data_IF_129417772043
#
_entry.id   IF_129417772043
#
_cell.length_a   1.000
_cell.length_b   1.000
_cell.length_c   1.000
_cell.angle_alpha   90.00
_cell.angle_beta   90.00
_cell.angle_gamma   90.00
#
_symmetry.space_group_name_H-M   'P 1'
#
loop_
_entity.id
_entity.type
_entity.pdbx_description
1 polymer ?
#
# COMPACT_ATOMS: atom_id res chain seq x y z
N UNK A 1 -27.45 -14.80 -34.30
CA UNK A 1 -27.46 -14.94 -32.78
C UNK A 1 -25.98 -14.69 -31.96
N UNK A 2 -25.39 -14.59 -33.31
CA UNK A 2 -23.89 -14.75 -32.42
C UNK A 2 -23.42 -12.67 -32.48
N UNK A 3 -24.27 -12.13 -32.81
CA UNK A 3 -23.48 -10.22 -32.99
C UNK A 3 -24.25 -9.85 -31.72
N UNK A 4 -25.03 -9.98 -31.02
CA UNK A 4 -25.65 -9.70 -29.83
C UNK A 4 -24.82 -9.84 -28.66
N UNK A 5 -23.84 -11.03 -28.75
CA UNK A 5 -23.66 -11.43 -27.23
C UNK A 5 -22.10 -10.67 -27.43
N UNK A 6 -21.41 -10.29 -28.76
CA UNK A 6 -20.07 -9.31 -28.72
C UNK A 6 -20.67 -7.85 -28.15
N UNK A 7 -21.88 -6.98 -28.99
CA UNK A 7 -22.18 -6.27 -28.72
C UNK A 7 -22.67 -6.14 -27.30
N UNK A 8 -22.98 -6.57 -26.26
CA UNK A 8 -23.02 -6.62 -24.91
C UNK A 8 -21.76 -7.09 -24.23
N UNK A 9 -21.00 -7.62 -24.78
CA UNK A 9 -19.43 -7.72 -23.87
C UNK A 9 -18.72 -6.65 -24.42
N UNK A 10 -18.27 -6.14 -25.37
CA UNK A 10 -17.82 -4.54 -25.31
C UNK A 10 -18.12 -3.11 -24.44
N UNK A 11 -19.70 -3.19 -24.11
CA UNK A 11 -20.28 -2.59 -23.18
C UNK A 11 -19.70 -2.41 -21.99
N UNK A 12 -19.71 -3.95 -21.63
CA UNK A 12 -19.41 -4.80 -20.12
C UNK A 12 -17.67 -4.37 -19.73
N UNK A 13 -17.15 -4.85 -21.28
CA UNK A 13 -15.66 -4.39 -21.17
C UNK A 13 -15.23 -2.87 -20.45
N UNK A 14 -15.96 -1.96 -21.45
CA UNK A 14 -16.05 -0.76 -21.49
C UNK A 14 -15.69 -0.37 -19.93
N UNK A 15 -16.81 -0.98 -19.07
CA UNK A 15 -17.09 -0.23 -18.14
C UNK A 15 -16.24 -1.04 -16.65
N UNK A 16 -15.59 -2.33 -17.53
CA UNK A 16 -14.50 -3.11 -16.38
C UNK A 16 -13.28 -2.20 -16.18
N UNK A 17 -12.69 -1.74 -17.70
CA UNK A 17 -11.60 -1.12 -17.78
C UNK A 17 -11.52 0.01 -17.12
N UNK A 18 -12.63 0.88 -16.94
CA UNK A 18 -12.92 2.31 -16.35
C UNK A 18 -12.89 2.13 -14.90
N UNK A 19 -14.18 1.12 -14.74
CA UNK A 19 -13.67 0.48 -13.32
C UNK A 19 -11.45 0.07 -12.79
N UNK A 20 -11.30 -0.42 -13.38
CA UNK A 20 -10.41 -0.70 -13.49
C UNK A 20 -9.26 0.51 -13.11
N UNK A 21 -9.39 1.41 -14.11
CA UNK A 21 -8.30 2.57 -14.51
C UNK A 21 -8.89 3.32 -12.83
N UNK A 22 -10.06 3.24 -12.56
CA UNK A 22 -10.46 4.14 -11.01
C UNK A 22 -10.27 3.60 -10.16
N UNK A 23 -9.96 2.37 -10.08
CA UNK A 23 -9.74 1.42 -8.47
C UNK A 23 -7.87 2.00 -8.54
N UNK A 24 -7.03 1.65 -9.72
CA UNK A 24 -5.64 1.86 -9.42
C UNK A 24 -5.18 3.70 -9.27
N UNK A 25 -6.36 4.32 -10.23
CA UNK A 25 -6.28 5.84 -9.26
C UNK A 25 -6.16 6.00 -7.65
N UNK A 26 -7.26 5.19 -7.25
CA UNK A 26 -7.32 5.30 -5.57
C UNK A 26 -6.87 5.15 -5.17
N UNK A 27 -6.13 3.58 -5.95
CA UNK A 27 -4.76 3.29 -4.89
C UNK A 27 -3.64 4.08 -4.92
N UNK A 28 -3.31 4.77 -5.79
CA UNK A 28 -2.22 6.08 -6.13
C UNK A 28 -2.53 6.62 -5.09
N UNK A 29 -3.57 7.53 -5.15
CA UNK A 29 -4.10 8.67 -4.33
C UNK A 29 -4.12 8.62 -2.80
N UNK A 30 -4.22 7.13 -2.17
CA UNK A 30 -3.89 6.83 -0.94
C UNK A 30 -2.37 6.76 -1.09
N UNK A 31 -1.53 6.37 -1.62
CA UNK A 31 -0.46 6.27 -1.13
C UNK A 31 0.31 7.64 -1.39
N UNK A 32 -0.45 8.78 -1.85
CA UNK A 32 -0.24 10.37 -1.86
C UNK A 32 -1.01 10.80 -0.62
N UNK A 33 -1.60 10.21 0.22
CA UNK A 33 -2.06 10.72 1.53
C UNK A 33 -3.44 11.45 1.27
N UNK A 34 -3.62 11.61 -0.03
CA UNK A 34 -5.19 12.08 -0.40
C UNK A 34 -5.75 11.29 0.26
N UNK A 35 -5.95 10.24 0.92
CA UNK A 35 -6.94 9.70 1.60
C UNK A 35 -6.65 8.98 2.52
N UNK A 36 -7.40 9.10 3.22
CA UNK A 36 -6.94 8.50 4.98
C UNK A 36 -6.85 6.95 4.77
N UNK A 37 -5.85 6.65 5.16
CA UNK A 37 -6.26 5.07 5.44
C UNK A 37 -6.95 4.66 6.58
N UNK A 38 -7.81 3.62 6.09
CA UNK A 38 -8.97 3.17 6.98
C UNK A 38 -8.10 2.35 8.44
N UNK A 39 -7.31 1.75 8.18
CA UNK A 39 -6.51 0.88 9.30
C UNK A 39 -6.05 1.97 9.99
N UNK A 40 -5.00 3.19 9.93
CA UNK A 40 -4.30 3.39 10.90
C UNK A 40 -4.93 4.55 11.28
N UNK A 41 -5.65 4.97 10.34
CA UNK A 41 -6.36 6.97 10.41
C UNK A 41 -5.76 8.05 10.02
N UNK A 42 -4.49 7.71 9.47
CA UNK A 42 -3.09 8.47 9.21
C UNK A 42 -2.79 8.76 7.70
N UNK A 43 -2.91 9.49 7.12
CA UNK A 43 -2.49 9.90 5.49
C UNK A 43 -0.75 9.41 5.38
N UNK A 44 -0.66 8.06 5.39
CA UNK A 44 0.90 7.42 4.88
C UNK A 44 1.26 8.03 3.51
N UNK A 45 1.84 8.69 3.31
CA UNK A 45 2.68 9.44 2.32
C UNK A 45 4.02 8.60 2.13
N UNK A 46 3.39 7.94 0.79
CA UNK A 46 4.42 6.44 0.09
C UNK A 46 4.66 6.95 -1.05
N UNK A 47 5.35 7.93 -1.83
CA UNK A 47 5.32 8.47 -3.45
C UNK A 47 6.37 7.31 -4.13
N UNK A 48 7.19 6.38 -3.27
CA UNK A 48 7.66 5.58 -4.38
C UNK A 48 6.22 4.28 -5.22
N UNK A 49 5.73 4.06 -3.89
CA UNK A 49 4.30 3.17 -4.44
C UNK A 49 3.69 3.96 -5.50
N UNK A 50 3.03 5.05 -4.93
CA UNK A 50 2.35 6.02 -5.65
C UNK A 50 2.95 6.12 -7.34
N UNK A 51 4.30 6.51 -7.52
CA UNK A 51 4.83 6.45 -8.97
C UNK A 51 4.81 4.96 -9.74
N UNK A 52 4.79 3.57 -8.73
CA UNK A 52 4.70 2.51 -9.27
C UNK A 52 3.23 2.48 -10.29
N UNK A 53 2.09 2.94 -9.45
CA UNK A 53 0.73 2.75 -9.50
C UNK A 53 0.70 3.63 -11.23
N UNK A 54 0.84 5.11 -10.79
CA UNK A 54 0.84 5.95 -12.03
C UNK A 54 2.10 5.57 -13.22
N UNK A 55 2.85 5.03 -13.12
CA UNK A 55 3.87 4.40 -14.04
C UNK A 55 3.24 2.88 -14.75
N UNK A 56 2.56 2.01 -13.97
CA UNK A 56 1.66 1.74 -14.79
C UNK A 56 0.33 1.31 -15.18
N UNK A 57 -0.61 2.99 -14.86
CA UNK A 57 -1.74 3.31 -15.69
C UNK A 57 -0.81 3.98 -16.78
N UNK A 58 0.27 4.87 -17.33
CA UNK A 58 0.75 5.05 -17.98
C UNK A 58 1.69 4.25 -19.18
N UNK A 59 2.15 2.73 -18.61
CA UNK A 59 2.30 2.00 -19.70
C UNK A 59 1.08 1.61 -20.04
N UNK A 60 -0.18 1.02 -19.25
CA UNK A 60 -1.27 0.64 -19.87
C UNK A 60 -2.20 1.71 -21.02
N UNK A 61 -1.73 2.95 -20.81
CA UNK A 61 -2.12 4.05 -21.82
C UNK A 61 -1.15 4.28 -23.35
N UNK A 62 0.29 3.52 -22.88
CA UNK A 62 0.67 3.30 -24.11
C UNK A 62 0.49 1.99 -24.67
N UNK A 63 0.60 0.95 -24.06
CA UNK A 63 0.01 -0.56 -24.59
C UNK A 63 -1.19 -0.60 -25.66
N UNK A 64 -2.37 0.31 -24.67
CA UNK A 64 -3.67 -0.45 -25.12
C UNK A 64 -4.08 0.95 -26.53
N UNK A 65 -2.74 2.05 -26.89
CA UNK A 65 -3.03 3.03 -27.69
C UNK A 65 -3.50 2.53 -28.86
N UNK A 66 -4.92 3.39 -29.06
CA UNK A 66 -5.63 2.77 -30.77
C UNK A 66 -6.71 1.28 -30.53
N UNK A 67 -6.69 0.79 -29.17
CA UNK A 67 -7.63 0.07 -28.95
C UNK A 67 -8.73 1.01 -27.93
N UNK A 68 -8.55 2.00 -27.10
CA UNK A 68 -9.37 2.62 -26.65
C UNK A 68 -10.62 3.14 -27.17
N UNK A 69 -11.82 2.90 -26.79
CA UNK A 69 -12.54 4.02 -27.11
C UNK A 69 -12.65 5.34 -26.50
N UNK A 70 -13.46 6.44 -27.11
CA UNK A 70 -13.24 8.10 -26.88
C UNK A 70 -13.41 8.39 -24.78
N UNK A 71 -14.40 7.68 -24.64
CA UNK A 71 -14.74 7.71 -23.20
C UNK A 71 -13.39 6.53 -22.06
N UNK A 72 -12.87 5.77 -22.60
CA UNK A 72 -12.14 4.87 -21.80
C UNK A 72 -10.35 5.68 -21.81
N UNK A 73 -10.35 6.27 -23.10
CA UNK A 73 -9.19 7.40 -23.05
C UNK A 73 -9.02 8.31 -22.62
N UNK A 74 -10.46 9.07 -22.44
CA UNK A 74 -10.57 10.40 -21.91
C UNK A 74 -10.97 9.99 -20.06
N UNK A 75 -11.63 8.77 -19.26
CA UNK A 75 -10.87 8.44 -18.33
C UNK A 75 -9.75 8.60 -17.92
N UNK A 76 -8.91 7.40 -18.64
CA UNK A 76 -8.10 7.29 -18.08
C UNK A 76 -6.57 8.35 -17.97
N UNK A 77 -6.69 9.13 -19.29
CA UNK A 77 -6.58 10.55 -19.40
C UNK A 77 -6.11 11.55 -18.21
N UNK A 78 -7.79 11.80 -18.05
CA UNK A 78 -7.73 12.31 -16.64
C UNK A 78 -7.16 12.23 -15.72
N UNK A 79 -7.25 10.54 -15.56
CA UNK A 79 -6.63 9.64 -14.21
C UNK A 79 -5.47 10.23 -14.10
N UNK A 80 -4.67 9.68 -15.20
CA UNK A 80 -2.92 10.13 -15.03
C UNK A 80 -2.57 11.91 -14.74
N UNK A 81 -3.54 12.48 -15.72
CA UNK A 81 -2.98 13.70 -15.62
C UNK A 81 -3.28 14.36 -14.02
N UNK A 82 -4.56 13.74 -13.63
CA UNK A 82 -4.51 14.74 -11.75
C UNK A 82 -3.30 13.79 -11.06
N UNK A 83 -3.29 12.44 -11.11
CA UNK A 83 -2.52 11.63 -10.25
C UNK A 83 -0.89 12.47 -10.25
N UNK A 84 -0.53 12.68 -11.65
CA UNK A 84 0.63 13.25 -12.12
C UNK A 84 1.00 14.57 -11.13
N UNK A 85 0.00 15.61 -11.38
CA UNK A 85 -0.18 16.67 -10.42
C UNK A 85 0.00 16.65 -9.24
N UNK A 86 -0.74 15.78 -8.26
CA UNK A 86 -0.54 15.42 -7.18
C UNK A 86 0.46 14.28 -6.68
N UNK A 87 1.54 13.85 -7.21
CA UNK A 87 2.40 13.57 -7.16
C UNK A 87 3.49 14.46 -6.80
N UNK A 88 3.46 15.60 -7.94
CA UNK A 88 4.57 16.59 -7.95
C UNK A 88 4.66 17.76 -6.76
N UNK A 89 3.04 17.56 -6.41
CA UNK A 89 2.93 18.55 -5.24
C UNK A 89 3.45 18.20 -3.74
N UNK A 90 2.67 16.86 -3.89
CA UNK A 90 3.12 16.19 -2.48
C UNK A 90 4.84 15.93 -2.81
N UNK A 91 5.04 15.38 -3.58
CA UNK A 91 6.91 15.16 -4.24
C UNK A 91 7.58 16.76 -3.38
N UNK A 92 7.20 17.84 -4.05
CA UNK A 92 7.36 19.47 -3.16
C UNK A 92 7.84 19.47 -1.92
N UNK A 93 6.50 18.85 -1.24
CA UNK A 93 6.28 19.35 0.20
C UNK A 93 6.83 17.94 0.98
N UNK A 94 7.07 17.01 0.52
CA UNK A 94 8.42 15.91 1.45
C UNK A 94 9.13 16.40 1.52
N UNK A 95 9.63 16.93 -0.16
CA UNK A 95 11.43 17.12 -0.06
C UNK A 95 12.08 18.58 1.17
N UNK A 96 10.90 19.88 1.27
CA UNK A 96 10.87 20.27 2.21
C UNK A 96 10.51 20.29 3.84
N UNK A 97 10.63 18.85 4.05
CA UNK A 97 10.15 18.54 5.42
C UNK A 97 11.32 17.26 5.64
N UNK A 98 12.19 16.72 5.43
CA UNK A 98 13.06 15.68 5.14
C UNK A 98 14.16 16.15 6.00
N UNK A 99 13.83 15.62 8.05
CA UNK A 99 14.67 15.59 8.93
C UNK A 99 14.51 13.87 8.59
N UNK A 100 15.28 12.86 9.03
CA UNK A 100 15.48 11.26 9.15
C UNK A 100 14.72 10.68 9.74
N UNK A 101 13.86 10.34 10.20
CA UNK A 101 13.22 9.31 10.81
C UNK A 101 14.13 7.78 10.20
N UNK A 102 14.88 7.80 10.58
CA UNK A 102 15.14 6.11 11.17
C UNK A 102 14.62 5.23 10.38
N UNK A 103 14.57 4.15 9.67
CA UNK A 103 14.53 2.41 9.46
C UNK A 103 15.70 2.20 9.97
N UNK A 104 15.34 1.73 11.65
CA UNK A 104 16.64 1.23 12.20
C UNK A 104 16.62 -0.17 11.21
N UNK A 105 18.16 -0.82 11.47
CA UNK A 105 17.78 -2.42 10.70
C UNK A 105 17.15 -3.18 11.35
N UNK A 106 16.40 -3.94 10.60
CA UNK A 106 15.93 -5.50 11.37
C UNK A 106 17.26 -6.09 11.43
N UNK A 107 17.72 -6.47 12.75
CA UNK A 107 18.77 -7.66 12.78
C UNK A 107 17.83 -8.73 13.15
N UNK A 108 17.66 -9.80 12.26
CA UNK A 108 17.09 -10.95 12.30
C UNK A 108 18.37 -11.48 12.60
N UNK A 109 18.91 -12.46 14.08
CA UNK A 109 19.32 -13.62 14.14
C UNK A 109 18.30 -15.03 13.43
N UNK A 110 18.60 -15.73 11.96
CA UNK A 110 18.71 -16.69 12.29
C UNK A 110 19.67 -17.75 13.46
N UNK A 111 18.98 -18.74 13.56
CA UNK A 111 19.60 -19.90 14.24
C UNK A 111 18.50 -20.61 15.06
N UNK A 112 18.08 -21.80 14.13
CA UNK A 112 17.16 -23.12 14.83
C UNK A 112 18.46 -23.39 15.39
N UNK A 113 18.51 -24.36 16.46
CA UNK A 113 18.60 -25.44 16.36
C UNK A 113 17.64 -26.19 17.02
N UNK A 114 17.47 -27.39 16.52
CA UNK A 114 16.97 -28.89 16.67
C UNK A 114 17.74 -29.56 17.54
N UNK A 115 17.05 -29.94 18.78
CA UNK A 115 16.93 -31.58 19.63
C UNK A 115 17.36 -31.22 20.37
N UNK A 116 16.21 -32.01 21.65
CA UNK A 116 17.11 -32.91 22.85
C UNK A 116 16.44 -32.48 24.49
N UNK A 117 15.36 -32.73 24.70
CA UNK A 117 14.74 -33.08 26.14
C UNK A 117 15.78 -34.28 26.39
N UNK A 118 15.99 -35.16 27.38
CA UNK A 118 15.56 -35.06 28.61
C UNK A 118 16.40 -34.98 29.98
N UNK A 119 16.35 -34.27 30.80
CA UNK A 119 16.25 -35.37 32.49
C UNK A 119 15.86 -34.51 33.49
N UNK A 120 15.80 -35.06 34.47
CA UNK A 120 15.23 -34.57 36.23
C UNK A 120 16.53 -33.68 36.63
N UNK A 121 16.18 -32.67 37.45
CA UNK A 121 16.39 -33.25 39.35
C UNK A 121 16.43 -32.11 39.77
N UNK A 122 15.61 -32.32 41.48
CA UNK A 122 15.85 -31.25 42.47
C UNK A 122 15.48 -30.05 43.04
N UNK A 123 14.21 -30.72 44.17
CA UNK A 123 14.06 -29.58 44.65
C UNK A 123 15.19 -28.07 45.51
N UNK A 124 14.71 -26.97 45.50
CA UNK A 124 15.25 -26.31 46.71
C UNK A 124 14.88 -24.93 47.35
N UNK A 125 14.16 -24.95 48.58
CA UNK A 125 13.68 -23.43 48.61
C UNK A 125 15.01 -22.10 48.85
N UNK A 126 14.39 -20.92 49.43
CA UNK A 126 15.29 -20.43 49.88
C UNK A 126 14.30 -18.86 50.33
N UNK A 127 13.47 -19.19 50.80
CA UNK A 127 12.68 -17.86 51.50
C UNK A 127 13.80 -16.78 52.33
N UNK A 128 13.57 -15.75 52.08
CA UNK A 128 13.32 -14.85 53.27
C UNK A 128 13.19 -12.86 52.65
N UNK A 129 12.23 -11.84 52.80
CA UNK A 129 12.17 -10.89 53.96
C UNK A 129 12.86 -9.48 53.59
N UNK A 130 11.95 -8.33 53.14
CA UNK A 130 11.62 -7.70 54.15
C UNK A 130 10.53 -6.29 52.95
N UNK A 131 9.54 -6.23 53.62
CA UNK A 131 8.85 -5.63 54.43
C UNK A 131 9.12 -4.19 54.57
N UNK A 132 8.28 -3.26 54.06
CA UNK A 132 7.41 -2.40 54.29
C UNK A 132 6.50 -1.74 53.68
N UNK A 133 5.33 -1.70 53.81
CA UNK A 133 4.19 -0.70 54.14
C UNK A 133 4.63 0.28 54.48
N UNK A 134 3.67 1.61 54.33
CA UNK A 134 2.11 1.91 54.41
C UNK A 134 2.16 3.15 53.72
N UNK A 135 0.60 3.77 53.21
CA UNK A 135 -0.52 4.56 53.38
C UNK A 135 -0.81 5.44 53.10
N UNK A 136 -2.26 5.82 52.85
CA UNK A 136 -2.96 6.75 53.16
C UNK A 136 -4.43 6.90 52.29
#
# INVERSE_FOLDING_TARGET
MAEVQTSTNAGELTQRFIEFVLMQAQNAALFLGQIPNPQTGKGEVNLEVAKMFIDQLAMIQEKTRGNLTSEESTVLRNALSNLQLAYVEVAREGSSAASPEKSAPQTAPAGEPAAQEPAADAEGESRKKFTKSYGA
#
